data_IF_234409169834
#
_entry.id   IF_234409169834
#
_cell.length_a   1.000
_cell.length_b   1.000
_cell.length_c   1.000
_cell.angle_alpha   90.00
_cell.angle_beta   90.00
_cell.angle_gamma   90.00
#
_symmetry.space_group_name_H-M   'P 1'
#
loop_
_entity.id
_entity.type
_entity.pdbx_description
1 polymer ?
#
# COMPACT_ATOMS: atom_id res chain seq x y z
N UNK A 1 -6.76 16.52 -8.37
CA UNK A 1 -7.06 16.43 -7.07
C UNK A 1 -6.03 16.00 -6.55
N UNK A 2 -5.61 16.85 -5.14
CA UNK A 2 -4.70 16.78 -4.28
C UNK A 2 -3.74 15.78 -3.81
N UNK A 3 -2.65 15.76 -4.17
CA UNK A 3 -1.95 15.19 -3.68
C UNK A 3 -1.69 14.63 -2.40
N UNK A 4 -2.03 13.36 -1.81
CA UNK A 4 -1.82 12.55 -0.47
C UNK A 4 -0.16 12.50 -0.08
N UNK A 5 0.44 13.72 0.65
CA UNK A 5 1.18 14.03 0.74
C UNK A 5 1.58 12.91 2.04
N UNK A 6 2.13 11.98 1.57
CA UNK A 6 2.18 11.01 2.91
C UNK A 6 3.64 11.16 3.66
N UNK A 7 3.58 12.53 4.47
CA UNK A 7 4.06 12.75 5.37
C UNK A 7 4.28 12.15 6.14
N UNK A 8 6.00 11.17 6.12
CA UNK A 8 6.54 10.67 7.27
C UNK A 8 6.16 11.13 8.59
N UNK A 9 5.04 10.99 9.22
CA UNK A 9 5.10 11.64 10.44
C UNK A 9 5.53 11.42 11.30
N UNK A 10 7.22 11.94 11.61
CA UNK A 10 8.72 12.28 12.58
C UNK A 10 7.52 12.20 13.60
N UNK A 11 7.35 11.45 14.62
CA UNK A 11 6.77 11.46 15.53
C UNK A 11 7.41 12.30 16.95
N UNK A 12 7.38 13.32 17.13
CA UNK A 12 6.53 14.23 18.49
C UNK A 12 5.96 12.97 19.14
N UNK A 13 6.40 12.04 20.27
CA UNK A 13 5.62 11.47 20.81
C UNK A 13 3.99 12.22 21.05
N UNK A 14 3.16 11.75 20.93
CA UNK A 14 1.41 12.77 21.21
C UNK A 14 1.58 12.12 22.69
N UNK A 15 1.40 13.16 23.55
CA UNK A 15 1.21 13.24 25.09
C UNK A 15 0.07 12.23 25.17
N UNK A 16 0.14 11.08 25.66
CA UNK A 16 -0.79 10.31 26.42
C UNK A 16 -0.64 8.37 26.21
N UNK A 17 -1.74 8.12 26.29
CA UNK A 17 -1.69 6.69 26.04
C UNK A 17 -1.51 6.26 25.18
N UNK A 18 -0.34 5.55 24.70
CA UNK A 18 -0.36 4.64 23.18
C UNK A 18 -0.48 3.16 22.97
N UNK A 19 -1.40 2.73 22.45
CA UNK A 19 -1.51 1.46 21.75
C UNK A 19 -1.65 1.59 20.14
N UNK A 20 -0.38 0.69 19.89
CA UNK A 20 -0.51 0.31 18.28
C UNK A 20 -1.66 -0.67 18.00
N UNK A 21 -2.86 -0.35 17.76
CA UNK A 21 -3.60 -1.59 18.21
C UNK A 21 -3.98 -2.45 17.16
N UNK A 22 -3.73 -1.83 15.70
CA UNK A 22 -3.84 -3.30 14.68
C UNK A 22 -2.35 -3.73 14.42
N UNK A 23 -1.15 -3.78 14.87
CA UNK A 23 -0.47 -4.52 15.25
C UNK A 23 -0.13 -5.38 16.08
N UNK A 24 -1.14 -4.93 17.42
CA UNK A 24 -0.81 -5.70 18.47
C UNK A 24 -2.08 -6.86 18.61
N UNK A 25 -2.97 -6.45 17.38
CA UNK A 25 -4.59 -7.47 17.13
C UNK A 25 -3.89 -8.19 15.96
N UNK A 26 -2.97 -7.65 15.06
CA UNK A 26 -1.70 -8.86 13.89
C UNK A 26 -1.62 -9.86 14.52
N UNK A 27 -0.44 -9.42 16.14
CA UNK A 27 0.55 -10.31 16.49
C UNK A 27 -0.27 -11.08 17.20
N UNK A 28 -1.03 -11.00 18.31
CA UNK A 28 -1.90 -11.93 18.68
C UNK A 28 -2.62 -13.05 17.81
N UNK A 29 -3.12 -12.50 16.85
CA UNK A 29 -3.96 -13.49 16.02
C UNK A 29 -3.31 -14.35 15.11
N UNK A 30 -1.80 -14.12 14.49
CA UNK A 30 -0.53 -15.13 14.35
C UNK A 30 -0.82 -16.10 14.82
N UNK A 31 -0.23 -15.58 16.20
CA UNK A 31 0.11 -16.66 17.30
C UNK A 31 -0.55 -17.68 18.00
N UNK A 32 -1.91 -17.14 17.79
CA UNK A 32 -2.95 -18.03 18.76
C UNK A 32 -4.07 -18.42 17.44
N UNK A 33 -3.45 -18.99 16.54
CA UNK A 33 -4.39 -19.90 16.26
C UNK A 33 -4.87 -19.42 14.34
N UNK A 34 -5.06 -17.78 14.47
CA UNK A 34 -5.99 -17.94 13.51
C UNK A 34 -4.63 -17.50 12.20
N UNK A 35 -3.20 -18.28 12.09
CA UNK A 35 -2.71 -18.38 11.07
C UNK A 35 -3.68 -19.75 10.17
N UNK A 36 -4.30 -20.54 11.06
CA UNK A 36 -5.04 -21.49 10.63
C UNK A 36 -6.47 -21.41 10.53
N UNK A 37 -7.04 -20.61 10.96
CA UNK A 37 -8.45 -20.33 11.50
C UNK A 37 -8.98 -20.88 12.53
N UNK A 38 -7.97 -21.16 13.32
CA UNK A 38 -8.77 -21.61 14.64
C UNK A 38 -9.07 -20.88 16.02
N UNK A 39 -10.12 -20.36 15.27
CA UNK A 39 -10.98 -19.02 16.40
C UNK A 39 -11.17 -19.72 17.49
N UNK A 40 -11.59 -20.95 18.01
CA UNK A 40 -11.42 -21.91 19.19
C UNK A 40 -10.72 -21.49 20.27
N UNK A 41 -9.46 -21.39 19.96
CA UNK A 41 -7.88 -21.19 20.24
C UNK A 41 -7.79 -19.65 20.13
N UNK A 42 -8.08 -18.99 19.43
CA UNK A 42 -7.86 -17.39 19.70
C UNK A 42 -8.97 -16.87 20.84
N UNK A 43 -10.20 -17.42 20.83
CA UNK A 43 -11.35 -16.90 22.08
C UNK A 43 -10.89 -17.30 22.98
N UNK A 44 -10.33 -18.80 23.47
CA UNK A 44 -9.44 -18.99 24.55
C UNK A 44 -8.71 -18.50 25.34
N UNK A 45 -7.43 -17.60 24.20
CA UNK A 45 -6.38 -16.70 24.35
C UNK A 45 -7.06 -15.47 24.54
N UNK A 46 -7.52 -14.78 24.11
CA UNK A 46 -8.55 -13.61 24.98
C UNK A 46 -8.71 -13.69 26.05
N UNK A 47 -9.19 -14.81 26.33
CA UNK A 47 -10.02 -15.15 27.69
C UNK A 47 -9.02 -14.83 29.22
N UNK A 48 -8.05 -15.74 28.50
CA UNK A 48 -6.85 -16.14 29.29
C UNK A 48 -6.65 -14.89 29.78
N UNK A 49 -6.09 -13.74 28.15
CA UNK A 49 -5.72 -12.73 28.66
C UNK A 49 -5.87 -11.81 29.04
N UNK A 50 -7.12 -11.47 29.15
CA UNK A 50 -8.35 -10.96 30.28
C UNK A 50 -7.89 -10.76 31.29
N UNK A 51 -7.92 -11.92 31.69
CA UNK A 51 -7.85 -12.77 33.38
C UNK A 51 -6.80 -12.04 33.67
N UNK A 52 -5.34 -12.34 33.29
CA UNK A 52 -4.11 -11.80 33.59
C UNK A 52 -3.87 -10.82 33.57
N UNK A 53 -4.49 -10.11 32.49
CA UNK A 53 -4.43 -8.26 32.73
C UNK A 53 -4.98 -7.79 33.74
N UNK A 54 -6.35 -8.36 33.69
CA UNK A 54 -7.11 -7.97 35.16
C UNK A 54 -6.65 -7.97 36.31
N UNK A 55 -5.74 -9.01 36.60
CA UNK A 55 -5.03 -9.04 37.57
C UNK A 55 -3.91 -8.41 37.62
N UNK A 56 -2.88 -8.52 36.72
CA UNK A 56 -2.13 -7.44 36.45
C UNK A 56 -2.18 -5.88 37.36
N UNK A 57 -3.35 -5.21 36.44
CA UNK A 57 -3.75 -3.90 36.42
C UNK A 57 -4.79 -4.08 37.40
N UNK A 58 -5.26 -5.15 38.46
CA UNK A 58 -6.25 -4.93 39.89
C UNK A 58 -6.94 -4.40 39.23
N UNK A 59 -8.08 -4.45 38.09
CA UNK A 59 -9.57 -4.23 37.38
C UNK A 59 -9.78 -5.67 37.57
N UNK A 60 -9.88 -5.80 38.97
CA UNK A 60 -11.08 -7.64 38.57
C UNK A 60 -12.38 -7.36 39.43
N UNK A 61 -13.02 -8.32 38.79
CA UNK A 61 -14.26 -8.23 39.21
C UNK A 61 -14.49 -9.02 41.04
N UNK A 62 -15.64 -8.64 41.80
CA UNK A 62 -15.38 -8.21 43.14
C UNK A 62 -16.73 -9.79 43.60
N UNK A 63 -16.46 -10.72 44.30
CA UNK A 63 -17.55 -11.47 44.94
C UNK A 63 -17.42 -10.69 45.87
N UNK A 64 -18.66 -10.22 46.47
CA UNK A 64 -19.17 -9.32 47.58
C UNK A 64 -20.43 -10.18 48.09
N UNK A 65 -20.94 -10.68 49.37
CA UNK A 65 -22.21 -11.46 50.00
C UNK A 65 -21.99 -12.40 48.93
N UNK A 66 -21.54 -13.49 48.35
CA UNK A 66 -21.83 -14.77 47.64
C UNK A 66 -22.71 -14.27 45.93
N UNK A 67 -22.55 -12.66 46.11
CA UNK A 67 -22.97 -11.84 44.11
C UNK A 67 -21.79 -11.42 43.76
N UNK A 68 -22.10 -11.89 42.54
CA UNK A 68 -20.36 -11.37 41.26
C UNK A 68 -21.05 -10.13 41.21
N UNK A 69 -19.99 -8.96 41.26
CA UNK A 69 -20.33 -7.78 40.93
C UNK A 69 -18.77 -7.79 39.85
N UNK A 70 -20.04 -7.33 38.63
CA UNK A 70 -18.81 -6.78 37.77
C UNK A 70 -18.26 -5.51 37.64
N UNK A 71 -16.90 -5.17 37.37
CA UNK A 71 -16.17 -4.27 37.42
C UNK A 71 -16.88 -3.43 36.31
N UNK A 72 -17.41 -2.69 36.36
CA UNK A 72 -17.68 -1.67 34.91
C UNK A 72 -16.87 -0.71 34.40
N UNK A 73 -15.53 -0.81 33.28
CA UNK A 73 -14.68 -0.04 33.59
C UNK A 73 -15.06 1.60 32.83
N UNK A 74 -14.33 2.13 33.19
CA UNK A 74 -14.54 3.99 33.18
C UNK A 74 -13.13 4.10 32.81
N UNK A 75 -13.40 5.60 32.02
CA UNK A 75 -11.56 6.53 31.79
C UNK A 75 -11.07 6.76 32.55
N UNK A 76 -11.25 6.90 33.85
CA UNK A 76 -10.30 6.85 35.11
C UNK A 76 -9.35 5.25 35.09
N UNK A 77 -9.65 4.66 34.96
CA UNK A 77 -9.18 3.41 35.20
C UNK A 77 -8.15 2.73 33.64
N UNK A 78 -8.33 3.60 33.05
CA UNK A 78 -6.96 3.76 31.72
C UNK A 78 -5.87 4.79 32.15
N UNK A 79 -5.39 3.76 33.23
CA UNK A 79 -3.91 4.78 33.45
C UNK A 79 -2.40 4.09 32.90
N UNK A 80 -2.56 2.73 32.29
CA UNK A 80 -1.72 2.31 31.33
C UNK A 80 -2.28 1.38 29.69
N UNK A 81 -1.12 1.53 28.69
CA UNK A 81 -1.34 0.94 27.32
C UNK A 81 -2.14 -0.55 28.32
N UNK A 82 -1.50 -1.28 28.87
CA UNK A 82 -1.99 -2.55 29.38
C UNK A 82 -3.81 -2.22 30.00
N UNK A 83 -3.83 -1.28 30.40
CA UNK A 83 -5.72 -0.82 30.54
C UNK A 83 -6.59 -1.24 29.25
N UNK A 84 -5.96 -0.65 28.45
CA UNK A 84 -6.64 -0.45 26.79
C UNK A 84 -6.91 -1.65 26.46
N UNK A 85 -5.76 -2.48 26.56
CA UNK A 85 -6.14 -3.86 26.15
C UNK A 85 -7.64 -4.87 26.56
N UNK A 86 -7.58 -4.42 27.73
CA UNK A 86 -8.95 -5.14 28.16
C UNK A 86 -9.94 -5.03 27.31
N UNK A 87 -10.42 -3.96 26.96
CA UNK A 87 -11.81 -3.91 26.01
C UNK A 87 -11.28 -4.02 24.75
N UNK A 88 -10.50 -3.56 24.19
CA UNK A 88 -9.99 -4.53 23.15
C UNK A 88 -9.85 -6.51 23.00
N UNK A 89 -9.47 -6.89 24.01
CA UNK A 89 -9.83 -8.66 24.27
C UNK A 89 -11.36 -8.55 24.48
N UNK A 90 -11.68 -7.83 24.82
CA UNK A 90 -13.25 -8.22 25.31
C UNK A 90 -13.67 -8.33 23.27
N UNK A 91 -13.74 -7.22 23.06
CA UNK A 91 -14.22 -6.78 21.46
C UNK A 91 -13.78 -8.00 20.64
N UNK A 92 -12.00 -8.35 20.61
CA UNK A 92 -12.02 -9.43 19.68
C UNK A 92 -12.47 -11.03 20.38
N UNK A 93 -12.90 -11.13 21.42
CA UNK A 93 -13.32 -12.52 21.91
C UNK A 93 -14.35 -12.34 21.36
N UNK A 94 -15.35 -11.45 20.96
CA UNK A 94 -16.61 -11.48 21.17
C UNK A 94 -16.65 -11.75 19.22
N UNK A 95 -15.52 -10.87 19.09
CA UNK A 95 -15.55 -11.28 17.65
C UNK A 95 -14.35 -12.85 17.12
N UNK A 96 -14.16 -13.71 17.68
CA UNK A 96 -13.65 -14.38 17.52
C UNK A 96 -14.58 -15.64 17.70
N UNK A 97 -15.54 -15.82 18.70
CA UNK A 97 -16.52 -15.94 19.01
C UNK A 97 -17.70 -16.46 17.95
N UNK A 98 -18.06 -15.46 17.20
CA UNK A 98 -18.94 -15.11 15.88
C UNK A 98 -18.47 -15.79 14.92
N UNK A 99 -17.18 -15.73 14.76
CA UNK A 99 -16.05 -16.75 13.40
C UNK A 99 -16.74 -18.06 14.17
N UNK A 100 -16.01 -18.56 15.01
CA UNK A 100 -16.33 -19.85 15.16
C UNK A 100 -17.84 -20.41 15.23
N UNK A 101 -18.64 -19.64 15.61
CA UNK A 101 -20.34 -19.67 15.93
C UNK A 101 -21.07 -19.77 13.88
N UNK A 102 -19.76 -19.51 12.92
CA UNK A 102 -20.57 -19.37 11.85
C UNK A 102 -21.30 -20.48 11.16
N UNK A 103 -22.80 -20.46 10.70
CA UNK A 103 -23.27 -21.65 10.05
C UNK A 103 -22.73 -21.61 8.86
N UNK A 104 -22.55 -22.70 8.82
CA UNK A 104 -22.68 -23.48 7.27
C UNK A 104 -23.19 -23.40 6.43
N UNK A 105 -25.14 -23.28 6.65
CA UNK A 105 -26.19 -23.41 6.18
C UNK A 105 -27.34 -23.42 7.00
N UNK A 106 -28.54 -23.20 6.56
CA UNK A 106 -29.35 -23.00 6.86
C UNK A 106 -30.32 -23.98 8.22
N UNK A 107 -29.56 -25.04 7.72
CA UNK A 107 -30.16 -26.08 8.93
C UNK A 107 -29.16 -25.68 10.58
N UNK A 108 -28.41 -24.82 10.41
CA UNK A 108 -27.67 -24.49 11.66
C UNK A 108 -28.16 -23.34 12.15
N UNK A 109 -29.25 -22.94 12.12
CA UNK A 109 -30.26 -21.79 12.50
C UNK A 109 -29.93 -20.99 13.97
N UNK A 110 -29.96 -22.06 14.84
CA UNK A 110 -29.46 -22.31 16.45
C UNK A 110 -27.94 -21.36 16.55
N UNK A 111 -27.17 -21.91 16.19
CA UNK A 111 -25.85 -21.70 15.84
C UNK A 111 -25.40 -20.25 15.26
N UNK A 112 -26.76 -19.81 13.96
CA UNK A 112 -26.82 -18.80 13.38
C UNK A 112 -27.15 -17.41 14.48
N UNK A 113 -28.29 -17.79 15.35
CA UNK A 113 -28.80 -16.85 16.61
C UNK A 113 -27.69 -16.62 17.34
N UNK A 114 -27.49 -17.72 17.52
CA UNK A 114 -25.96 -17.68 18.73
C UNK A 114 -25.08 -16.65 18.43
N UNK A 115 -24.67 -16.37 16.95
CA UNK A 115 -23.69 -15.78 16.21
C UNK A 115 -24.38 -14.71 16.26
N UNK A 116 -25.17 -14.56 15.91
CA UNK A 116 -25.78 -12.67 16.16
C UNK A 116 -26.24 -12.37 17.49
N UNK A 117 -26.23 -13.25 18.74
CA UNK A 117 -26.04 -12.56 20.33
C UNK A 117 -24.32 -12.28 20.43
N UNK A 118 -23.33 -12.88 19.53
CA UNK A 118 -21.89 -12.42 19.87
C UNK A 118 -21.89 -10.96 19.02
N UNK A 119 -22.01 -11.51 17.85
CA UNK A 119 -21.67 -9.93 17.52
C UNK A 119 -22.42 -8.89 17.83
N UNK A 120 -23.79 -8.82 18.31
CA UNK A 120 -24.46 -7.96 19.04
C UNK A 120 -23.86 -7.46 20.30
N UNK A 121 -23.22 -8.16 21.12
CA UNK A 121 -22.49 -8.18 22.18
C UNK A 121 -21.32 -7.71 21.76
N UNK A 122 -20.55 -7.59 21.03
CA UNK A 122 -19.40 -6.93 20.05
C UNK A 122 -19.76 -5.50 20.13
N UNK A 123 -20.80 -5.17 19.55
CA UNK A 123 -21.00 -3.92 18.90
C UNK A 123 -21.20 -3.04 20.77
N UNK A 124 -21.69 -3.63 21.93
CA UNK A 124 -21.83 -2.88 22.91
C UNK A 124 -20.65 -2.78 23.52
N UNK A 125 -19.48 -3.48 23.27
CA UNK A 125 -18.33 -3.98 23.84
C UNK A 125 -17.37 -2.72 22.46
N UNK A 126 -17.21 -2.17 21.94
CA UNK A 126 -17.30 -0.92 20.70
C UNK A 126 -17.66 -0.34 21.24
N UNK A 127 -18.91 0.32 21.75
CA UNK A 127 -19.67 1.34 22.11
C UNK A 127 -18.57 1.53 23.47
N UNK A 128 -18.42 0.82 24.69
CA UNK A 128 -18.04 0.95 25.66
C UNK A 128 -16.61 1.09 25.23
N UNK A 129 -15.86 0.90 24.71
CA UNK A 129 -14.41 0.83 24.18
C UNK A 129 -14.08 2.54 23.42
N UNK A 130 -14.81 2.91 23.07
CA UNK A 130 -14.73 4.29 22.48
C UNK A 130 -15.04 5.32 23.54
N UNK A 131 -15.66 5.37 24.95
CA UNK A 131 -15.76 5.65 26.08
C UNK A 131 -14.65 5.27 26.53
N UNK A 132 -13.60 5.01 26.68
CA UNK A 132 -12.65 4.40 27.56
C UNK A 132 -11.28 5.21 26.74
N UNK A 133 -11.29 5.68 25.58
CA UNK A 133 -10.23 6.19 24.63
C UNK A 133 -9.13 7.59 25.13
N UNK A 134 -10.53 8.34 26.07
CA UNK A 134 -10.47 10.14 26.17
C UNK A 134 -8.57 10.76 26.13
N UNK A 135 -8.13 9.50 27.02
CA UNK A 135 -6.83 9.81 27.91
C UNK A 135 -5.75 9.24 27.00
N UNK A 136 -5.75 8.52 25.26
CA UNK A 136 -4.94 7.65 24.37
C UNK A 136 -4.74 9.31 23.63
N UNK A 137 -2.91 8.94 22.90
CA UNK A 137 -2.61 9.79 21.86
C UNK A 137 -3.31 9.55 20.67
N UNK A 138 -3.22 10.93 19.55
CA UNK A 138 -4.67 11.14 18.78
C UNK A 138 -4.29 9.79 17.50
N UNK A 139 -2.78 9.25 17.76
CA UNK A 139 -2.98 7.79 16.57
C UNK A 139 -3.75 6.77 17.53
N UNK A 140 -3.79 6.82 18.65
CA UNK A 140 -4.24 5.11 19.24
C UNK A 140 -6.10 5.90 19.53
N UNK A 141 -6.71 7.16 19.48
CA UNK A 141 -7.75 7.44 19.39
C UNK A 141 -8.58 7.45 17.69
N UNK A 142 -7.52 7.50 16.70
CA UNK A 142 -7.76 6.96 15.52
C UNK A 142 -8.03 5.43 15.49
N UNK A 143 -6.72 4.41 15.63
CA UNK A 143 -7.30 3.17 15.35
C UNK A 143 -8.58 2.52 16.03
N UNK A 144 -7.99 2.62 17.40
CA UNK A 144 -9.68 2.77 18.05
C UNK A 144 -10.57 2.80 17.51
N UNK A 145 -10.86 4.47 16.89
CA UNK A 145 -12.28 4.89 15.97
C UNK A 145 -12.60 3.99 14.82
N UNK A 146 -11.62 3.91 14.07
CA UNK A 146 -11.66 3.03 12.53
C UNK A 146 -12.01 1.45 13.03
N UNK A 147 -11.08 0.84 14.14
CA UNK A 147 -11.39 -0.66 14.34
C UNK A 147 -13.00 -0.44 14.54
N UNK A 148 -13.16 0.04 15.61
CA UNK A 148 -15.02 -0.31 15.92
C UNK A 148 -15.80 0.28 15.19
N UNK A 149 -15.27 1.54 13.95
CA UNK A 149 -16.32 1.77 12.81
C UNK A 149 -16.13 0.12 11.95
N UNK A 150 -15.13 -0.34 11.85
CA UNK A 150 -15.24 -1.74 11.07
C UNK A 150 -15.81 -2.67 11.48
N UNK A 151 -15.84 -3.24 13.30
CA UNK A 151 -16.58 -4.51 13.49
C UNK A 151 -18.05 -3.76 13.33
N UNK A 152 -18.72 -2.19 14.07
CA UNK A 152 -19.81 -2.44 13.73
C UNK A 152 -20.21 -2.33 11.85
N UNK A 153 -19.16 -2.32 10.93
CA UNK A 153 -19.59 -2.51 9.60
C UNK A 153 -19.77 -4.23 9.50
N UNK A 154 -19.33 -4.91 10.16
CA UNK A 154 -19.52 -6.43 10.63
C UNK A 154 -20.64 -6.53 11.16
N UNK A 155 -21.20 -6.02 12.28
CA UNK A 155 -22.64 -6.42 12.69
C UNK A 155 -23.67 -5.95 11.90
N UNK A 156 -23.94 -4.74 10.79
CA UNK A 156 -25.02 -3.89 10.20
C UNK A 156 -24.46 -5.05 9.31
N UNK A 157 -24.00 -5.61 8.54
CA UNK A 157 -23.98 -6.19 7.62
C UNK A 157 -24.62 -7.64 7.97
N UNK A 158 -24.54 -7.95 9.54
CA UNK A 158 -24.73 -9.51 9.82
C UNK A 158 -26.74 -9.31 9.85
N UNK A 159 -26.30 -8.05 10.48
CA UNK A 159 -28.18 -7.55 10.60
C UNK A 159 -28.92 -7.25 9.26
N UNK A 160 -28.26 -7.43 8.10
CA UNK A 160 -28.96 -7.02 6.46
C UNK A 160 -28.87 -5.85 6.83
N UNK A 161 -28.42 -4.65 7.31
CA UNK A 161 -28.01 -3.56 7.43
C UNK A 161 -27.16 -2.64 6.32
N UNK A 162 -27.57 -3.05 5.29
CA UNK A 162 -26.12 -3.25 4.22
C UNK A 162 -25.65 -1.49 3.73
N UNK A 163 -26.28 -0.69 4.01
CA UNK A 163 -26.25 0.85 3.46
C UNK A 163 -25.22 1.37 4.91
N UNK A 164 -25.66 0.40 5.87
CA UNK A 164 -24.77 1.07 7.49
C UNK A 164 -23.53 0.29 7.19
N UNK A 165 -23.98 -0.86 7.04
CA UNK A 165 -22.66 -1.56 6.96
C UNK A 165 -21.65 -1.16 5.72
N UNK A 166 -21.61 -0.30 4.55
CA UNK A 166 -21.06 -0.03 3.86
C UNK A 166 -20.33 1.41 4.22
N UNK A 167 -21.17 2.34 4.95
CA UNK A 167 -21.30 3.60 5.50
C UNK A 167 -20.28 3.64 6.21
N UNK A 168 -20.00 2.44 7.29
CA UNK A 168 -19.36 2.09 8.72
C UNK A 168 -18.13 2.01 7.79
N UNK A 169 -17.70 0.47 7.10
CA UNK A 169 -16.34 0.51 5.88
C UNK A 169 -15.75 1.35 5.74
N UNK A 170 -16.45 2.16 4.70
CA UNK A 170 -15.76 3.27 4.23
C UNK A 170 -15.68 4.41 5.44
N UNK A 171 -16.14 4.88 6.51
CA UNK A 171 -15.39 5.85 7.68
C UNK A 171 -14.43 4.93 7.90
N UNK A 172 -14.48 4.12 8.60
CA UNK A 172 -13.35 2.82 9.08
C UNK A 172 -11.85 2.83 7.87
N UNK A 173 -12.29 2.72 6.43
CA UNK A 173 -11.21 2.88 5.46
C UNK A 173 -10.39 4.13 5.54
N UNK A 174 -11.31 5.47 5.77
CA UNK A 174 -10.77 6.91 5.39
C UNK A 174 -10.06 7.13 7.03
N UNK A 175 -10.46 6.50 7.96
CA UNK A 175 -9.83 7.22 9.23
C UNK A 175 -8.53 6.34 8.95
N UNK A 176 -8.42 4.79 9.19
CA UNK A 176 -7.06 3.95 8.79
C UNK A 176 -6.24 4.35 7.98
N UNK A 177 -6.94 5.01 6.82
CA UNK A 177 -5.69 4.86 5.27
C UNK A 177 -4.67 6.33 6.08
N UNK A 178 -4.77 7.26 6.62
CA UNK A 178 -3.99 8.69 7.08
C UNK A 178 -3.16 7.92 8.22
N UNK A 179 -2.75 6.70 8.56
CA UNK A 179 -1.95 5.99 10.04
C UNK A 179 -1.63 4.71 8.72
N UNK A 180 -2.68 3.83 8.53
CA UNK A 180 -1.73 2.38 8.09
C UNK A 180 -2.28 1.51 6.98
N UNK A 181 -1.31 1.51 5.87
CA UNK A 181 -2.04 1.64 4.34
C UNK A 181 -1.65 -0.40 4.40
N UNK A 182 -1.32 -1.00 5.07
CA UNK A 182 -1.50 -2.37 5.13
C UNK A 182 -2.79 -2.28 5.79
N UNK A 183 -3.11 -2.48 6.83
CA UNK A 183 -4.21 -2.10 7.77
C UNK A 183 -5.64 -1.98 6.78
N UNK A 184 -5.25 -0.74 6.21
CA UNK A 184 -6.26 -0.15 5.74
C UNK A 184 -7.30 -1.22 4.13
N UNK A 185 -6.20 -1.81 3.99
CA UNK A 185 -6.21 -2.74 2.31
C UNK A 185 -6.59 -4.22 2.95
N UNK A 186 -6.71 -4.33 3.78
CA UNK A 186 -6.74 -5.62 5.23
C UNK A 186 -8.48 -5.43 5.08
N UNK A 187 -8.97 -4.52 5.65
CA UNK A 187 -10.36 -3.89 6.19
C UNK A 187 -11.18 -3.63 4.02
N UNK A 188 -10.92 -3.38 3.64
CA UNK A 188 -11.19 -3.63 2.33
C UNK A 188 -11.01 -4.77 1.94
N UNK A 189 -10.23 -5.92 1.76
CA UNK A 189 -10.64 -6.87 1.31
C UNK A 189 -11.75 -8.27 2.25
N UNK A 190 -11.93 -7.39 3.11
CA UNK A 190 -13.14 -7.85 4.26
C UNK A 190 -14.13 -7.09 4.00
N UNK A 191 -14.31 -6.06 2.95
CA UNK A 191 -15.21 -5.35 3.14
C UNK A 191 -16.09 -5.93 1.91
N UNK A 192 -14.97 -6.04 0.68
CA UNK A 192 -15.00 -6.70 -0.35
C UNK A 192 -15.27 -8.28 -0.56
N UNK A 193 -15.40 -8.96 0.52
CA UNK A 193 -16.03 -9.96 0.44
C UNK A 193 -17.03 -10.57 1.06
N UNK A 194 -17.25 -9.27 2.11
CA UNK A 194 -18.50 -9.48 2.77
C UNK A 194 -19.41 -8.98 1.87
N UNK A 195 -19.57 -7.91 0.62
CA UNK A 195 -19.88 -7.58 -0.29
C UNK A 195 -20.15 -8.89 -1.97
N UNK A 196 -18.94 -9.67 -1.97
CA UNK A 196 -19.51 -10.88 -2.56
C UNK A 196 -20.61 -11.73 -2.66
N UNK A 197 -20.64 -12.16 -0.86
CA UNK A 197 -21.82 -12.74 0.06
C UNK A 197 -22.77 -12.60 -0.44
N UNK A 198 -22.93 -10.87 -0.76
CA UNK A 198 -24.28 -10.32 -0.87
C UNK A 198 -24.75 -10.68 -2.22
N UNK A 199 -24.00 -10.73 -3.07
CA UNK A 199 -24.29 -10.81 -4.77
C UNK A 199 -24.56 -12.54 -4.90
N UNK A 200 -23.91 -13.76 -4.52
CA UNK A 200 -24.39 -14.96 -4.41
C UNK A 200 -25.65 -14.91 -3.58
N UNK A 201 -26.11 -14.03 -2.86
CA UNK A 201 -27.43 -14.44 -2.86
C UNK A 201 -28.47 -14.17 -3.18
N UNK A 202 -28.40 -12.96 -4.25
CA UNK A 202 -29.25 -12.61 -5.48
C UNK A 202 -29.90 -10.82 -4.09
N UNK A 203 -29.45 -10.45 -3.63
CA UNK A 203 -30.22 -9.06 -2.89
C UNK A 203 -29.37 -8.02 -4.06
N UNK A 204 -30.40 -7.79 -5.10
CA UNK A 204 -30.56 -6.80 -6.32
C UNK A 204 -30.60 -5.47 -5.99
N UNK A 205 -30.95 -5.09 -4.76
CA UNK A 205 -31.61 -3.47 -4.77
C UNK A 205 -29.91 -2.26 -4.68
N UNK A 206 -28.58 -3.36 -3.86
CA UNK A 206 -27.93 -1.98 -3.25
C UNK A 206 -26.10 -2.49 -4.74
N UNK A 207 -26.69 -2.23 -5.82
CA UNK A 207 -26.01 -2.42 -7.29
C UNK A 207 -25.25 -1.11 -7.19
N UNK A 208 -25.22 0.23 -7.12
CA UNK A 208 -24.66 1.20 -6.90
C UNK A 208 -23.67 1.82 -5.90
N UNK A 209 -24.18 1.47 -4.91
CA UNK A 209 -23.17 1.16 -4.02
C UNK A 209 -22.26 0.39 -3.80
N UNK A 210 -22.45 -0.81 -3.88
CA UNK A 210 -21.35 -1.81 -4.35
C UNK A 210 -20.07 -1.93 -5.42
N UNK A 211 -20.37 -0.98 -6.18
CA UNK A 211 -19.75 -0.70 -7.73
C UNK A 211 -19.16 0.38 -6.47
N UNK A 212 -19.06 1.52 -6.11
CA UNK A 212 -18.37 2.55 -5.51
C UNK A 212 -17.28 1.98 -4.58
N UNK A 213 -17.58 0.94 -3.93
CA UNK A 213 -16.94 -0.07 -2.75
C UNK A 213 -16.20 -0.70 -3.36
N UNK A 214 -16.35 -1.23 -4.46
CA UNK A 214 -15.36 -2.39 -5.84
C UNK A 214 -14.47 -1.26 -6.23
N UNK A 215 -14.89 -0.53 -6.93
CA UNK A 215 -14.10 1.31 -7.72
C UNK A 215 -13.12 1.32 -6.75
N UNK A 216 -13.34 1.65 -5.80
CA UNK A 216 -12.38 2.29 -4.26
C UNK A 216 -11.14 1.12 -3.94
N UNK A 217 -11.98 -0.20 -3.88
CA UNK A 217 -10.99 -1.25 -3.55
C UNK A 217 -9.85 -1.90 -4.73
N UNK A 218 -10.12 -1.99 -6.22
CA UNK A 218 -9.58 -1.75 -7.18
C UNK A 218 -8.42 -0.61 -7.31
N UNK A 219 -9.08 0.54 -6.96
CA UNK A 219 -8.00 1.77 -7.28
C UNK A 219 -6.67 1.97 -6.04
N UNK A 220 -7.29 1.29 -4.95
CA UNK A 220 -6.14 1.63 -3.59
C UNK A 220 -5.40 0.10 -3.65
N UNK A 221 -5.64 -1.01 -4.42
CA UNK A 221 -5.00 -2.24 -4.84
C UNK A 221 -3.89 -1.78 -5.80
N UNK A 222 -4.19 -1.30 -6.75
CA UNK A 222 -3.21 -0.22 -7.64
C UNK A 222 -2.62 0.29 -7.46
N UNK A 223 -2.85 1.88 -6.38
CA UNK A 223 -2.16 2.37 -5.56
C UNK A 223 -1.05 1.66 -4.90
N UNK A 224 -1.37 0.66 -3.80
CA UNK A 224 -0.49 0.25 -3.61
C UNK A 224 0.52 -0.95 -4.24
N UNK A 225 -0.16 -1.42 -5.04
CA UNK A 225 1.02 -2.67 -6.16
C UNK A 225 2.17 -1.64 -6.70
N UNK A 226 1.62 -0.21 -7.35
CA UNK A 226 2.43 1.04 -8.20
C UNK A 226 3.24 1.53 -7.01
N UNK A 227 3.05 1.49 -6.13
CA UNK A 227 3.94 1.90 -5.12
C UNK A 227 4.91 1.22 -4.59
N UNK A 228 4.78 -0.41 -4.33
CA UNK A 228 5.77 -1.23 -4.35
C UNK A 228 6.52 -1.45 -5.61
N UNK A 229 5.83 -1.49 -6.90
CA UNK A 229 6.90 -1.56 -8.07
C UNK A 229 7.79 -0.55 -8.29
N UNK A 230 7.18 1.03 -8.09
CA UNK A 230 8.17 2.00 -7.97
C UNK A 230 9.10 1.77 -6.95
N UNK A 231 8.66 0.98 -5.79
CA UNK A 231 9.71 1.28 -4.57
C UNK A 231 10.89 -0.12 -4.79
N UNK A 232 10.76 -1.11 -5.53
CA UNK A 232 11.73 -1.79 -6.14
C UNK A 232 12.29 -1.49 -7.01
N UNK A 233 11.75 -0.78 -8.71
CA UNK A 233 12.76 -0.02 -9.55
C UNK A 233 13.33 0.93 -9.07
N UNK A 234 13.11 1.97 -7.64
CA UNK A 234 13.85 2.56 -7.09
C UNK A 234 14.88 2.02 -6.43
N UNK A 235 14.89 0.35 -5.90
CA UNK A 235 16.53 0.19 -5.74
C UNK A 235 16.85 -0.55 -6.51
N UNK A 236 16.08 -1.05 -7.47
CA UNK A 236 17.21 -1.37 -8.91
C UNK A 236 18.41 -0.51 -9.40
N UNK A 237 17.70 0.90 -9.27
CA UNK A 237 18.08 1.45 -9.94
C UNK A 237 19.45 2.40 -9.06
N UNK A 238 18.73 2.70 -7.67
CA UNK A 238 19.63 2.81 -6.46
C UNK A 238 21.26 1.87 -6.92
N UNK A 239 21.26 0.38 -7.12
CA UNK A 239 21.84 0.00 -7.39
C UNK A 239 22.54 -0.50 -9.10
N UNK A 240 22.32 -0.03 -9.94
CA UNK A 240 22.79 0.27 -10.84
C UNK A 240 23.64 1.64 -11.09
N UNK A 241 24.00 2.60 -9.77
CA UNK A 241 24.00 3.83 -9.36
C UNK A 241 22.27 4.95 -10.07
N UNK A 242 22.52 5.44 -8.63
CA UNK A 242 20.83 6.53 -9.05
C UNK A 242 20.51 6.94 -10.23
N UNK A 243 20.53 6.47 -11.12
CA UNK A 243 20.55 6.80 -12.38
C UNK A 243 21.78 6.68 -13.22
N UNK A 244 22.01 6.00 -14.35
CA UNK A 244 23.25 6.19 -14.85
C UNK A 244 23.81 7.18 -15.26
N UNK A 245 23.83 8.26 -14.26
CA UNK A 245 24.88 9.33 -14.38
C UNK A 245 26.20 9.53 -13.90
N UNK A 246 26.76 8.17 -14.14
CA UNK A 246 28.65 8.55 -13.63
C UNK A 246 29.06 7.33 -14.16
N UNK A 247 30.22 7.87 -14.73
CA UNK A 247 31.27 7.32 -15.18
C UNK A 247 31.37 5.14 -15.34
N UNK A 248 30.73 4.49 -14.65
CA UNK A 248 30.36 3.11 -14.60
C UNK A 248 29.67 2.19 -15.32
N UNK A 249 29.25 1.98 -16.44
CA UNK A 249 28.90 1.45 -17.47
C UNK A 249 28.93 -0.20 -17.21
N UNK A 250 28.45 -0.71 -16.05
CA UNK A 250 28.33 -1.99 -15.95
C UNK A 250 26.85 -2.75 -15.12
N UNK A 251 26.55 -3.49 -16.61
CA UNK A 251 25.61 -4.41 -16.29
C UNK A 251 26.02 -5.75 -15.28
N UNK A 252 25.97 -4.85 -14.01
CA UNK A 252 26.28 -6.33 -13.29
C UNK A 252 24.66 -7.30 -12.77
N UNK A 253 24.55 -8.05 -13.63
CA UNK A 253 23.81 -9.27 -13.11
C UNK A 253 22.19 -8.96 -13.79
N UNK A 254 22.01 -8.79 -15.28
CA UNK A 254 20.94 -8.90 -15.44
C UNK A 254 19.40 -7.98 -14.84
N UNK A 255 20.07 -6.92 -14.10
CA UNK A 255 19.10 -6.21 -13.83
C UNK A 255 18.63 -4.93 -14.52
N UNK A 256 18.90 -4.86 -15.60
CA UNK A 256 18.58 -4.39 -16.86
C UNK A 256 17.08 -4.84 -17.27
N UNK A 257 16.66 -5.85 -17.10
CA UNK A 257 16.00 -6.77 -17.58
C UNK A 257 14.49 -6.84 -16.81
N UNK A 258 15.11 -6.84 -15.59
CA UNK A 258 14.53 -6.70 -14.61
C UNK A 258 13.51 -5.17 -14.44
N UNK A 259 14.29 -4.53 -14.21
CA UNK A 259 14.06 -3.14 -14.25
C UNK A 259 13.12 -2.48 -15.37
N UNK A 260 13.08 -3.26 -16.72
CA UNK A 260 12.13 -3.23 -17.89
C UNK A 260 10.96 -3.98 -17.65
N UNK A 261 11.42 -5.19 -16.92
CA UNK A 261 9.76 -5.89 -16.82
C UNK A 261 8.89 -5.63 -15.64
N UNK A 262 9.55 -4.60 -14.61
CA UNK A 262 9.03 -3.79 -13.65
C UNK A 262 7.77 -2.65 -14.66
N UNK A 263 8.99 -1.69 -14.90
CA UNK A 263 8.27 -0.83 -15.66
C UNK A 263 7.08 -1.16 -17.26
N UNK A 264 7.10 -2.48 -17.72
CA UNK A 264 5.85 -3.42 -18.29
C UNK A 264 5.10 -3.69 -17.86
N UNK A 265 4.86 -4.02 -15.67
CA UNK A 265 3.87 -4.48 -15.19
C UNK A 265 3.26 -3.02 -14.81
N UNK A 266 3.98 -2.23 -14.85
CA UNK A 266 3.06 -0.58 -14.63
C UNK A 266 1.94 -0.31 -15.63
N UNK A 267 2.88 -0.49 -16.88
CA UNK A 267 2.38 0.20 -18.11
C UNK A 267 0.97 -0.81 -18.43
N UNK A 268 1.15 -1.95 -18.11
CA UNK A 268 -0.08 -3.15 -18.10
C UNK A 268 -1.46 -2.51 -17.14
N UNK A 269 -0.49 -1.98 -15.92
CA UNK A 269 -1.40 -1.98 -14.59
C UNK A 269 -2.47 -0.57 -14.91
N UNK A 270 -1.97 0.57 -15.68
CA UNK A 270 -2.79 1.82 -15.87
C UNK A 270 -3.51 1.35 -16.99
N UNK A 271 -2.99 0.69 -18.50
CA UNK A 271 -3.65 0.70 -19.97
C UNK A 271 -5.36 -0.54 -18.88
N UNK A 272 -4.82 -0.94 -17.76
CA UNK A 272 -6.20 -1.98 -17.17
C UNK A 272 -7.48 -1.00 -16.54
N UNK A 273 -6.88 0.50 -15.99
CA UNK A 273 -7.94 1.07 -15.22
C UNK A 273 -8.93 1.73 -16.10
N UNK A 274 -10.39 2.33 -15.89
CA UNK A 274 -11.17 2.61 -16.38
C UNK A 274 -10.91 3.97 -17.15
N UNK A 275 -9.94 4.51 -17.09
CA UNK A 275 -10.08 5.66 -17.42
C UNK A 275 -8.10 6.02 -17.10
N UNK A 276 -7.53 5.60 -18.14
CA UNK A 276 -5.84 5.09 -18.13
C UNK A 276 -5.36 6.57 -18.21
N UNK A 277 -4.41 7.25 -17.22
CA UNK A 277 -3.87 8.43 -17.67
C UNK A 277 -2.65 7.80 -18.62
N UNK A 278 -3.22 8.48 -20.26
CA UNK A 278 -2.35 8.28 -20.98
C UNK A 278 -0.88 8.52 -21.25
N UNK A 279 -0.53 9.79 -20.75
CA UNK A 279 0.78 10.44 -20.07
C UNK A 279 1.30 9.36 -19.50
N UNK A 280 0.89 9.07 -18.32
CA UNK A 280 1.66 8.38 -17.39
C UNK A 280 2.13 7.01 -17.83
N UNK A 281 1.33 6.67 -19.32
CA UNK A 281 1.98 5.14 -19.75
C UNK A 281 2.91 5.89 -20.89
N UNK A 282 2.72 6.78 -21.41
CA UNK A 282 3.85 7.40 -22.56
C UNK A 282 5.46 7.39 -21.32
N UNK A 283 4.88 8.24 -20.10
CA UNK A 283 6.20 8.36 -19.26
C UNK A 283 7.01 6.90 -18.57
N UNK A 284 6.21 6.03 -18.52
CA UNK A 284 6.78 5.06 -18.06
C UNK A 284 7.57 4.34 -19.75
N UNK A 285 6.71 4.21 -20.63
CA UNK A 285 7.45 3.97 -21.94
C UNK A 285 8.63 4.32 -22.13
N UNK A 286 8.92 6.00 -21.63
CA UNK A 286 10.45 6.40 -21.90
C UNK A 286 11.08 5.52 -21.46
N UNK A 287 10.67 5.50 -19.99
CA UNK A 287 11.94 4.70 -19.26
C UNK A 287 12.29 3.30 -19.34
N UNK A 288 11.26 2.31 -20.37
CA UNK A 288 11.27 1.28 -20.17
C UNK A 288 12.82 1.45 -21.65
N UNK A 289 12.40 2.61 -22.67
CA UNK A 289 12.98 2.18 -23.64
C UNK A 289 14.48 3.12 -23.63
N UNK A 290 14.11 3.67 -22.61
CA UNK A 290 15.78 4.34 -22.15
C UNK A 290 16.68 3.11 -21.37
N UNK A 291 16.08 2.33 -20.68
CA UNK A 291 16.69 1.30 -20.46
C UNK A 291 17.18 -0.05 -21.43
N UNK A 292 16.21 0.08 -22.09
CA UNK A 292 16.14 -0.87 -23.39
C UNK A 292 17.67 -0.50 -24.28
N UNK A 293 17.64 0.60 -24.35
CA UNK A 293 18.81 1.81 -25.28
C UNK A 293 20.12 1.27 -24.41
N UNK A 294 20.25 0.96 -22.77
CA UNK A 294 21.26 1.08 -22.55
C UNK A 294 21.73 -0.30 -22.43
N UNK A 295 20.86 -1.60 -22.64
CA UNK A 295 20.93 -2.56 -22.73
C UNK A 295 21.37 -3.10 -24.03
N UNK A 296 21.03 -3.12 -25.23
CA UNK A 296 21.28 -2.54 -26.36
C UNK A 296 22.90 -2.20 -26.70
N UNK A 297 23.12 -1.16 -25.90
CA UNK A 297 24.65 -0.24 -26.09
C UNK A 297 25.64 -1.18 -25.06
N UNK A 298 25.77 -2.17 -23.96
CA UNK A 298 25.99 -2.95 -23.40
C UNK A 298 25.88 -4.56 -24.17
N UNK A 299 25.30 -4.62 -25.04
CA UNK A 299 25.47 -5.60 -26.42
C UNK A 299 26.17 -5.42 -27.26
N UNK A 300 26.82 -4.27 -27.17
CA UNK A 300 27.73 -3.82 -28.78
C UNK A 300 27.05 -3.35 -29.77
N UNK A 301 25.23 -3.07 -29.70
CA UNK A 301 24.47 -2.96 -30.76
C UNK A 301 24.21 -1.33 -30.81
N UNK A 302 25.19 -0.89 -31.17
CA UNK A 302 25.41 0.74 -31.17
C UNK A 302 24.27 1.35 -32.20
N UNK A 303 24.44 0.71 -33.33
CA UNK A 303 23.67 1.67 -34.56
C UNK A 303 21.76 1.84 -33.99
N UNK A 304 21.49 0.23 -33.56
CA UNK A 304 20.10 0.46 -33.03
C UNK A 304 20.06 1.14 -31.93
N UNK A 305 21.04 1.07 -30.49
CA UNK A 305 20.28 2.00 -29.86
C UNK A 305 20.82 3.45 -30.14
N UNK A 306 21.06 4.02 -30.96
CA UNK A 306 21.47 5.24 -31.36
C UNK A 306 19.97 5.80 -32.10
N UNK A 307 19.60 5.05 -32.69
CA UNK A 307 18.17 5.64 -33.78
C UNK A 307 17.21 5.87 -32.72
N UNK A 308 16.88 4.12 -31.54
CA UNK A 308 16.14 4.31 -30.67
C UNK A 308 16.10 5.86 -29.59
N UNK A 309 17.16 5.76 -29.42
CA UNK A 309 17.77 7.11 -28.49
C UNK A 309 17.46 8.51 -29.14
N UNK A 310 17.28 8.80 -30.35
CA UNK A 310 16.97 9.61 -30.90
C UNK A 310 15.58 10.16 -30.89
N UNK A 311 14.80 8.99 -31.50
CA UNK A 311 13.10 9.08 -31.19
C UNK A 311 12.81 9.09 -29.98
N UNK A 312 13.54 8.57 -28.84
CA UNK A 312 13.21 8.80 -27.33
C UNK A 312 13.38 10.13 -27.02
N UNK A 313 14.94 10.93 -27.70
CA UNK A 313 14.81 12.23 -27.15
C UNK A 313 13.72 13.19 -27.59
N UNK A 314 13.02 12.97 -29.27
CA UNK A 314 11.89 13.94 -29.52
C UNK A 314 10.49 13.73 -28.87
N UNK A 315 9.83 12.20 -28.36
CA UNK A 315 9.11 11.66 -27.60
C UNK A 315 9.06 12.63 -26.33
N UNK A 316 10.04 12.49 -25.19
CA UNK A 316 10.29 13.09 -24.72
C UNK A 316 10.23 14.74 -24.26
N UNK A 317 10.59 15.27 -25.21
CA UNK A 317 10.59 17.01 -25.41
C UNK A 317 9.36 17.02 -25.82
N UNK A 318 8.38 16.52 -26.48
CA UNK A 318 6.35 16.68 -26.95
C UNK A 318 5.68 16.03 -25.58
N UNK A 319 6.57 14.94 -24.48
CA UNK A 319 5.56 14.67 -23.32
C UNK A 319 5.86 15.57 -22.19
N UNK A 320 6.76 16.15 -22.10
CA UNK A 320 7.69 17.12 -21.10
C UNK A 320 6.35 18.06 -20.33
N UNK A 321 5.47 18.50 -21.94
CA UNK A 321 4.65 19.99 -21.28
C UNK A 321 3.48 19.21 -20.88
N UNK A 322 3.06 18.19 -20.83
CA UNK A 322 1.77 17.75 -20.49
C UNK A 322 1.61 16.42 -19.19
N UNK A 323 2.57 16.47 -18.55
CA UNK A 323 2.68 15.75 -17.41
C UNK A 323 2.42 16.54 -15.81
N UNK A 324 2.62 16.01 -14.85
CA UNK A 324 2.48 16.26 -13.80
C UNK A 324 3.85 17.02 -13.32
N UNK A 325 4.50 17.40 -12.38
CA UNK A 325 5.12 18.41 -12.19
C UNK A 325 6.35 17.43 -11.54
N UNK A 326 5.39 16.21 -10.75
CA UNK A 326 6.79 15.37 -10.08
C UNK A 326 7.44 14.70 -11.11
N UNK A 327 6.57 13.96 -12.14
CA UNK A 327 6.78 13.12 -13.18
C UNK A 327 7.60 14.07 -14.04
N UNK A 328 7.49 15.33 -14.62
CA UNK A 328 8.04 16.04 -15.41
C UNK A 328 9.74 16.29 -14.89
N UNK A 329 10.31 16.28 -13.29
CA UNK A 329 11.50 16.49 -13.20
C UNK A 329 12.19 15.20 -13.20
N UNK A 330 11.32 13.58 -13.40
CA UNK A 330 11.39 12.13 -13.75
C UNK A 330 12.26 12.20 -15.34
N UNK A 331 11.45 12.94 -16.47
CA UNK A 331 11.67 13.22 -17.61
C UNK A 331 12.75 13.72 -18.02
N UNK A 332 13.07 15.12 -17.21
CA UNK A 332 14.12 15.66 -17.66
C UNK A 332 15.58 15.58 -17.45
N UNK A 333 15.32 14.65 -16.12
CA UNK A 333 16.26 13.54 -15.82
C UNK A 333 16.64 12.59 -16.61
N UNK A 334 15.49 11.74 -17.01
CA UNK A 334 15.98 10.92 -18.10
C UNK A 334 16.36 11.54 -19.39
N UNK A 335 16.14 12.81 -20.17
CA UNK A 335 16.32 13.28 -20.77
C UNK A 335 17.85 13.62 -21.04
N UNK A 336 18.73 14.03 -19.91
CA UNK A 336 19.75 14.51 -19.35
C UNK A 336 20.40 12.88 -19.92
N UNK A 337 20.48 12.14 -18.96
CA UNK A 337 20.82 10.65 -19.41
C UNK A 337 20.57 10.32 -20.66
N UNK A 338 19.49 10.34 -21.42
CA UNK A 338 19.73 9.92 -22.47
C UNK A 338 20.90 10.92 -23.29
N UNK A 339 20.82 11.96 -23.68
CA UNK A 339 21.98 13.03 -24.21
C UNK A 339 23.30 12.51 -23.60
N UNK A 340 23.58 12.15 -22.04
CA UNK A 340 25.09 11.47 -22.15
C UNK A 340 25.54 10.14 -22.73
N UNK A 341 24.09 9.49 -22.53
CA UNK A 341 24.41 8.18 -23.50
C UNK A 341 24.39 7.98 -24.89
N UNK A 342 24.20 8.87 -25.91
CA UNK A 342 24.50 9.14 -26.96
C UNK A 342 25.48 10.00 -27.21
N UNK A 343 26.49 10.65 -26.71
CA UNK A 343 27.17 11.35 -26.55
C UNK A 343 28.44 9.78 -26.26
N UNK A 344 28.42 8.95 -25.23
CA UNK A 344 29.19 7.94 -24.92
C UNK A 344 29.27 7.02 -26.27
N UNK A 345 28.06 6.58 -26.97
CA UNK A 345 27.84 5.49 -28.07
C UNK A 345 28.17 6.55 -29.23
N UNK A 346 28.02 7.99 -29.02
CA UNK A 346 29.15 8.34 -30.45
C UNK A 346 30.15 8.31 -30.38
N UNK A 347 31.00 8.34 -29.01
CA UNK A 347 32.33 8.01 -29.01
C UNK A 347 32.89 6.38 -29.21
N UNK A 348 32.08 5.93 -28.38
CA UNK A 348 32.02 3.89 -29.01
C UNK A 348 32.23 4.11 -30.24
N UNK A 349 31.34 4.42 -31.39
CA UNK A 349 31.27 4.47 -32.80
C UNK A 349 32.39 4.74 -33.36
N UNK A 350 32.53 6.21 -33.43
CA UNK A 350 33.95 6.39 -33.74
C UNK A 350 35.28 6.15 -33.20
N UNK A 351 35.38 5.54 -32.14
CA UNK A 351 36.81 4.53 -31.80
C UNK A 351 36.66 3.14 -32.97
N UNK A 352 35.32 2.75 -32.88
CA UNK A 352 35.05 1.69 -34.38
C UNK A 352 35.52 1.88 -35.34
N UNK A 353 35.18 3.43 -35.86
CA UNK A 353 36.00 3.53 -37.45
C UNK A 353 37.25 3.92 -37.14
N UNK A 354 37.72 4.40 -36.63
CA UNK A 354 38.99 5.45 -36.43
C UNK A 354 40.18 4.78 -35.95
N UNK A 355 39.93 3.69 -35.12
CA UNK A 355 41.30 3.23 -34.04
C UNK A 355 41.45 3.79 -32.93
N UNK A 356 42.96 4.20 -33.04
CA UNK A 356 43.27 4.95 -32.27
C UNK A 356 43.38 6.38 -32.50
N UNK A 357 43.14 6.80 -33.40
CA UNK A 357 43.26 8.72 -33.98
C UNK A 357 42.12 9.39 -33.08
N UNK A 358 41.52 8.59 -31.96
CA UNK A 358 40.46 9.56 -31.24
C UNK A 358 40.72 9.98 -30.49
N UNK A 359 42.17 10.57 -30.01
CA UNK A 359 42.40 11.30 -29.19
C UNK A 359 41.83 12.89 -28.84
N UNK A 360 41.27 13.51 -30.16
CA UNK A 360 40.45 14.79 -29.84
C UNK A 360 39.25 14.87 -29.91
N UNK A 361 38.62 13.23 -29.43
CA UNK A 361 37.28 13.56 -28.72
C UNK A 361 37.47 13.41 -27.58
N UNK A 362 38.14 12.41 -26.79
CA UNK A 362 38.17 12.14 -25.50
C UNK A 362 38.54 13.49 -24.82
N UNK A 363 39.24 14.54 -25.58
CA UNK A 363 39.67 15.90 -25.21
C UNK A 363 38.40 16.56 -24.78
N UNK A 364 37.67 16.82 -26.30
CA UNK A 364 36.11 17.06 -26.35
C UNK A 364 35.18 16.86 -25.44
N UNK A 365 35.17 16.00 -24.90
CA UNK A 365 33.97 15.02 -24.70
C UNK A 365 33.09 15.68 -23.03
N UNK A 366 34.39 16.10 -22.18
CA UNK A 366 34.27 16.38 -21.34
C UNK A 366 33.50 17.73 -21.06
N UNK A 367 33.42 18.28 -22.49
CA UNK A 367 32.27 19.89 -22.82
C UNK A 367 31.65 19.85 -23.92
N UNK A 368 31.03 18.61 -24.27
CA UNK A 368 30.27 18.18 -25.36
C UNK A 368 28.69 17.92 -24.75
N UNK A 369 27.67 18.93 -25.29
CA UNK A 369 26.47 18.21 -25.10
C UNK A 369 25.42 18.03 -26.38
N UNK A 370 24.78 16.94 -26.27
CA UNK A 370 24.27 16.09 -27.24
C UNK A 370 23.58 17.10 -28.41
N UNK A 371 22.74 18.41 -28.13
CA UNK A 371 21.69 18.86 -29.10
C UNK A 371 23.34 19.99 -30.07
N UNK A 372 24.63 20.28 -29.44
CA UNK A 372 25.38 21.40 -30.10
C UNK A 372 26.18 20.57 -30.95
N UNK A 373 26.28 19.10 -30.90
CA UNK A 373 27.19 17.72 -31.37
C UNK A 373 26.18 17.79 -32.90
N UNK A 374 25.00 17.72 -32.91
CA UNK A 374 24.40 17.72 -33.99
C UNK A 374 24.14 18.64 -35.00
N UNK A 375 24.06 20.05 -34.07
CA UNK A 375 24.35 21.48 -35.14
C UNK A 375 25.52 21.79 -35.75
N UNK A 376 26.45 21.44 -35.07
CA UNK A 376 27.89 21.43 -35.74
C UNK A 376 28.45 20.39 -36.93
N UNK A 377 27.01 19.71 -37.03
CA UNK A 377 27.72 18.79 -38.67
C UNK A 377 28.48 18.09 -38.50
N UNK A 378 29.14 17.42 -37.65
CA UNK A 378 29.96 16.35 -36.87
C UNK A 378 29.92 15.16 -37.10
N UNK A 379 28.29 14.59 -37.53
CA UNK A 379 27.82 13.63 -37.76
C UNK A 379 26.84 13.19 -39.19
N UNK A 380 26.89 14.76 -39.33
CA UNK A 380 25.79 14.62 -40.95
C UNK A 380 26.24 13.04 -42.18
N UNK A 381 26.63 11.90 -41.79
CA UNK A 381 27.59 11.25 -42.51
C UNK A 381 26.71 10.09 -42.11
N UNK A 382 25.58 9.65 -41.12
CA UNK A 382 25.38 8.42 -40.45
C UNK A 382 23.82 8.44 -40.60
#
# INVERSE_FOLDING_TARGET
MSEIKYKKLTTKLDKGLNLCLFETIFNWRQVNGLKHDDYTRYRRFCSRRIKRIRQKVQLINKWEKKQFKQLKLVAEHMKTSECLMIPLLKVERCWAYANELQPVDETEARKGHHQKRRLHKMKQYCEEFIGLMKGCNKRTQREITAYNLYMKGMVAFEDHQYEDALKYYFKSITIIGYIDAVERMNIIQKAVSHCNKMISNKKIANRMMYKELLDYAREEKYKLSVAEIIENINELEKHLGQFSLGSEHIDSNGKLDIVMAEYSKLIYMEKKKPNPKTWQISSWQCYQNYYHCLSLFNQNKLKESYTQLRELIDTIDELTPSVEASERKRLETTLTCTHQLVVELLKSLWKEKTGDKALMIDACSQYLEYPSLEKKGWFSWW
#
